data_IF_340100282093
#
_entry.id   IF_340100282093
#
_cell.length_a   1.000
_cell.length_b   1.000
_cell.length_c   1.000
_cell.angle_alpha   90.00
_cell.angle_beta   90.00
_cell.angle_gamma   90.00
#
_symmetry.space_group_name_H-M   'P 1'
#
loop_
_entity.id
_entity.type
_entity.pdbx_description
1 polymer ?
#
# COMPACT_ATOMS: atom_id res chain seq x y z
N UNK A 1 3.30 -0.62 -12.40
CA UNK A 1 2.76 -0.24 -13.75
C UNK A 1 2.13 1.18 -13.22
N UNK A 2 1.17 0.44 -12.02
CA UNK A 2 -0.20 1.76 -12.10
C UNK A 2 1.00 3.28 -11.44
N UNK A 3 1.74 2.85 -10.93
CA UNK A 3 2.83 4.04 -10.35
C UNK A 3 3.62 4.90 -11.56
N UNK A 4 3.61 4.03 -12.79
CA UNK A 4 4.91 4.87 -13.72
C UNK A 4 3.65 5.51 -14.42
N UNK A 5 2.01 4.93 -14.30
CA UNK A 5 1.30 6.01 -14.93
C UNK A 5 1.02 7.45 -14.00
N UNK A 6 0.20 6.88 -12.58
CA UNK A 6 -0.38 7.57 -11.61
C UNK A 6 1.03 8.47 -10.77
N UNK A 7 1.91 8.24 -10.68
CA UNK A 7 2.95 9.18 -9.73
C UNK A 7 3.14 10.44 -11.62
N UNK A 8 3.70 10.49 -12.39
CA UNK A 8 3.87 11.39 -13.29
C UNK A 8 2.68 12.43 -13.56
N UNK A 9 1.61 11.98 -13.61
CA UNK A 9 0.27 12.83 -13.49
C UNK A 9 -0.13 13.51 -11.99
N UNK A 10 0.17 12.97 -11.39
CA UNK A 10 -0.33 13.66 -10.23
C UNK A 10 1.16 14.17 -9.37
N UNK A 11 2.26 14.20 -9.22
CA UNK A 11 3.38 14.30 -9.09
C UNK A 11 3.17 15.85 -9.33
N UNK A 12 3.13 16.72 -10.44
CA UNK A 12 2.94 18.08 -10.58
C UNK A 12 1.90 19.04 -10.09
N UNK A 13 0.92 18.10 -10.12
CA UNK A 13 -0.78 18.49 -9.64
C UNK A 13 -0.09 19.31 -7.36
N UNK A 14 0.84 18.11 -7.05
CA UNK A 14 1.28 18.19 -5.43
C UNK A 14 1.35 19.69 -5.13
N UNK A 15 2.32 20.41 -5.73
CA UNK A 15 2.15 21.83 -5.49
C UNK A 15 0.95 22.70 -5.45
N UNK A 16 0.40 22.87 -6.56
CA UNK A 16 -1.00 23.37 -6.06
C UNK A 16 -2.04 23.17 -5.68
N UNK A 17 -1.47 22.01 -3.97
CA UNK A 17 -2.76 21.86 -3.34
C UNK A 17 -1.85 21.91 -1.97
N UNK A 18 -0.66 21.98 -2.43
CA UNK A 18 -0.08 21.89 -0.67
C UNK A 18 0.32 20.97 -0.35
N UNK A 19 0.29 19.61 -1.03
CA UNK A 19 1.08 18.68 -0.77
C UNK A 19 2.61 18.59 -1.05
N UNK A 20 2.72 17.66 -0.06
CA UNK A 20 4.54 17.06 0.43
C UNK A 20 4.48 16.10 -0.73
N UNK A 21 5.39 15.71 -1.53
CA UNK A 21 5.77 14.49 -2.92
C UNK A 21 6.04 13.18 -1.77
N UNK A 22 6.91 13.80 -0.29
CA UNK A 22 7.09 12.53 0.17
C UNK A 22 5.72 11.76 0.62
N UNK A 23 4.98 12.44 1.66
CA UNK A 23 4.03 12.12 1.78
C UNK A 23 2.54 11.53 0.93
N UNK A 24 2.65 11.84 0.00
CA UNK A 24 2.14 11.19 -0.93
C UNK A 24 2.62 9.93 -1.84
N UNK A 25 4.16 9.99 -2.14
CA UNK A 25 4.60 8.75 -2.43
C UNK A 25 4.64 7.67 -1.24
N UNK A 26 4.31 7.93 0.17
CA UNK A 26 4.38 7.00 1.01
C UNK A 26 2.90 6.58 1.03
N UNK A 27 1.72 7.17 1.33
CA UNK A 27 -0.12 6.88 1.05
C UNK A 27 0.01 5.96 -0.21
N UNK A 28 0.95 6.39 -1.46
CA UNK A 28 0.61 5.44 -2.81
C UNK A 28 1.69 4.46 -2.56
N UNK A 29 3.14 4.26 -1.99
CA UNK A 29 2.90 2.48 -1.34
C UNK A 29 2.21 2.14 -1.04
N UNK A 30 1.89 2.54 0.51
CA UNK A 30 0.91 1.33 1.17
C UNK A 30 -0.49 1.26 0.42
N UNK A 31 -0.92 2.45 -0.39
CA UNK A 31 -2.23 1.75 -1.06
C UNK A 31 -1.97 0.47 -1.98
N UNK A 32 -0.86 0.59 -2.57
CA UNK A 32 -0.19 -0.02 -3.75
C UNK A 32 0.04 -1.82 -2.94
N UNK A 33 0.21 -1.72 -2.01
CA UNK A 33 0.84 -3.03 -1.12
C UNK A 33 -0.91 -3.40 -0.61
N UNK A 34 -1.42 -2.63 -0.30
CA UNK A 34 -3.10 -3.09 0.17
C UNK A 34 -3.71 -3.80 -1.28
N UNK A 35 -3.63 -3.28 -2.59
CA UNK A 35 -3.81 -3.58 -3.38
C UNK A 35 -3.25 -5.12 -4.17
N UNK A 36 -1.81 -5.40 -3.98
CA UNK A 36 -1.27 -6.77 -3.98
C UNK A 36 -1.85 -7.78 -2.98
N UNK A 37 -2.54 -7.30 -1.91
CA UNK A 37 -3.53 -8.28 -1.22
C UNK A 37 -5.03 -8.91 -1.17
N UNK A 38 -5.45 -7.97 -1.84
CA UNK A 38 -7.08 -8.18 -2.67
C UNK A 38 -7.19 -8.78 -3.49
N UNK A 39 -7.77 -9.46 -3.73
CA UNK A 39 -8.45 -9.88 -4.82
C UNK A 39 -8.80 -9.14 -5.91
N UNK A 40 -8.58 -8.90 -7.50
CA UNK A 40 -7.98 -9.78 -8.20
C UNK A 40 -6.70 -10.11 -8.60
N UNK A 41 -5.88 -9.05 -7.72
CA UNK A 41 -4.55 -8.38 -8.28
C UNK A 41 -3.30 -9.39 -7.38
N UNK A 42 -4.06 -10.25 -6.25
CA UNK A 42 -3.38 -11.06 -5.45
C UNK A 42 -2.88 -11.66 -5.91
N UNK A 43 -1.61 -12.25 -7.09
CA UNK A 43 -0.81 -13.66 -7.82
C UNK A 43 -0.58 -14.52 -7.22
N UNK A 44 0.00 -14.23 -5.53
CA UNK A 44 0.95 -14.75 -5.10
C UNK A 44 -0.32 -15.79 -4.43
N UNK A 45 -1.67 -15.43 -4.25
CA UNK A 45 -2.87 -16.34 -3.61
C UNK A 45 -3.48 -17.38 -4.79
N UNK A 46 -3.19 -16.36 -5.67
CA UNK A 46 -3.73 -17.62 -7.29
C UNK A 46 -2.83 -18.60 -7.23
N UNK A 47 -1.53 -18.26 -7.06
CA UNK A 47 -0.03 -19.37 -7.22
C UNK A 47 -0.12 -20.30 -6.32
N UNK A 48 -0.44 -20.03 -4.98
CA UNK A 48 -0.75 -20.90 -3.84
C UNK A 48 -2.46 -21.80 -4.27
N UNK A 49 -3.12 -21.37 -4.75
CA UNK A 49 -4.39 -21.97 -5.01
C UNK A 49 -3.82 -22.87 -6.27
N UNK A 50 -2.44 -22.78 -7.15
CA UNK A 50 -2.53 -23.41 -7.79
C UNK A 50 -1.76 -25.01 -7.68
N UNK A 51 -0.66 -24.48 -6.23
CA UNK A 51 -0.18 -26.42 -5.87
C UNK A 51 -0.85 -26.80 -4.37
N UNK A 52 -2.08 -25.95 -4.33
CA UNK A 52 -2.50 -26.19 -2.44
C UNK A 52 -4.03 -27.31 -3.17
N UNK A 53 -3.85 -28.24 -2.19
CA UNK A 53 -5.12 -29.76 -1.98
C UNK A 53 -6.38 -29.21 -2.61
N UNK A 54 -6.99 -29.60 -3.24
CA UNK A 54 -8.35 -29.46 -4.07
C UNK A 54 -9.30 -29.01 -3.05
N UNK A 55 -9.10 -29.82 -2.14
CA UNK A 55 -10.59 -29.25 -0.57
C UNK A 55 -10.05 -27.74 -0.22
N UNK A 56 -8.82 -26.99 -0.78
CA UNK A 56 -8.40 -25.78 -0.23
C UNK A 56 -9.01 -24.32 -1.02
N UNK A 57 -9.77 -24.01 -0.39
CA UNK A 57 -10.57 -22.94 -1.05
C UNK A 57 -9.81 -21.38 -1.66
N UNK A 58 -9.93 -21.00 -2.45
CA UNK A 58 -9.35 -19.47 -2.61
C UNK A 58 -9.79 -18.80 -1.58
N UNK A 59 -11.01 -18.84 -1.39
CA UNK A 59 -11.59 -17.97 -0.10
C UNK A 59 -10.86 -18.17 1.62
N UNK A 60 -10.56 -19.26 1.55
CA UNK A 60 -9.55 -19.47 2.61
C UNK A 60 -7.97 -19.18 2.70
N UNK A 61 -7.43 -18.91 1.61
CA UNK A 61 -6.17 -18.25 1.41
C UNK A 61 -6.47 -16.87 1.34
N UNK A 62 -7.22 -16.48 1.14
CA UNK A 62 -7.70 -14.69 1.12
C UNK A 62 -8.60 -14.68 2.76
N UNK A 63 -9.58 -15.57 3.36
CA UNK A 63 -8.99 -15.22 4.65
C UNK A 63 -7.77 -15.38 5.70
N UNK A 64 -6.79 -16.16 5.13
CA UNK A 64 -5.39 -15.91 5.77
C UNK A 64 -5.00 -14.23 5.60
N UNK A 65 -5.26 -13.68 4.80
CA UNK A 65 -4.71 -12.13 4.15
C UNK A 65 -5.40 -11.24 5.03
N UNK A 66 -6.41 -11.33 5.48
CA UNK A 66 -7.43 -10.27 5.95
C UNK A 66 -6.78 -9.66 7.31
N UNK A 67 -6.09 -9.91 7.93
CA UNK A 67 -5.67 -9.69 8.75
C UNK A 67 -3.97 -8.90 9.09
N UNK A 68 -3.29 -9.24 7.80
CA UNK A 68 -2.40 -8.66 7.40
C UNK A 68 -2.67 -7.26 6.77
N UNK A 69 -3.98 -7.17 5.77
CA UNK A 69 -4.65 -5.74 5.51
C UNK A 69 -5.15 -5.45 6.03
N UNK A 70 -5.73 -5.47 7.27
CA UNK A 70 -6.63 -4.79 8.23
C UNK A 70 -5.11 -4.23 8.77
N UNK A 71 -3.99 -4.48 9.24
CA UNK A 71 -2.87 -3.89 9.63
C UNK A 71 -2.17 -3.02 8.79
N UNK A 72 -2.09 -2.89 7.45
CA UNK A 72 -2.15 -2.14 6.27
C UNK A 72 -3.07 -1.13 6.93
N UNK A 73 -4.45 -0.68 6.40
CA UNK A 73 -5.09 0.24 6.69
C UNK A 73 -4.94 0.96 7.91
N UNK A 74 -5.17 0.34 8.77
CA UNK A 74 -4.73 0.46 10.23
C UNK A 74 -3.32 1.89 10.16
N UNK A 75 -2.30 1.15 9.76
CA UNK A 75 -1.13 2.22 8.98
C UNK A 75 -1.54 3.08 8.41
N UNK A 76 -2.17 3.37 7.43
CA UNK A 76 -2.62 3.74 6.49
C UNK A 76 -3.50 5.49 7.22
N UNK A 77 -4.47 4.65 8.07
CA UNK A 77 -5.05 5.98 9.12
C UNK A 77 -4.07 5.74 9.54
N UNK A 78 -3.51 6.00 10.94
CA UNK A 78 -2.26 6.40 11.42
C UNK A 78 -1.11 7.39 10.83
N UNK A 79 -1.12 6.81 9.24
CA UNK A 79 -0.06 7.40 8.54
C UNK A 79 -1.09 8.97 8.32
N UNK A 80 -1.94 9.19 8.19
CA UNK A 80 -2.93 10.16 7.46
C UNK A 80 -3.43 11.11 8.91
N UNK A 81 -3.58 10.54 9.61
CA UNK A 81 -3.84 11.28 10.92
C UNK A 81 -2.33 11.84 12.11
N UNK A 82 -1.45 11.44 11.72
CA UNK A 82 -0.35 11.70 12.10
C UNK A 82 1.05 11.09 11.27
N UNK A 83 1.05 12.37 10.09
CA UNK A 83 1.93 12.27 8.89
C UNK A 83 3.84 12.25 9.60
N UNK A 84 3.83 12.91 10.78
CA UNK A 84 5.08 13.39 11.30
C UNK A 84 5.75 11.40 11.90
N UNK A 85 5.19 10.49 11.55
CA UNK A 85 5.57 9.28 12.13
C UNK A 85 6.66 8.44 10.46
N UNK A 86 5.92 9.77 9.07
CA UNK A 86 6.43 9.35 7.92
C UNK A 86 7.64 10.24 7.91
N UNK A 87 7.56 11.51 8.38
CA UNK A 87 8.78 12.47 8.23
C UNK A 87 9.85 12.13 9.15
N UNK A 88 9.44 12.18 10.53
CA UNK A 88 10.15 11.69 11.55
C UNK A 88 11.84 11.35 11.28
N UNK A 89 11.74 9.98 10.51
CA UNK A 89 13.44 9.33 9.82
C UNK A 89 14.07 9.83 8.77
N UNK A 90 13.24 9.99 7.91
CA UNK A 90 13.76 11.09 7.03
C UNK A 90 14.47 12.74 7.43
N UNK A 91 13.74 13.56 8.65
CA UNK A 91 14.14 14.62 9.05
C UNK A 91 15.22 14.57 9.57
N UNK A 92 15.53 13.19 10.75
CA UNK A 92 16.90 13.01 11.03
C UNK A 92 17.83 12.75 10.64
N UNK A 93 17.70 11.60 9.34
CA UNK A 93 18.59 11.17 8.26
C UNK A 93 18.87 12.34 7.21
N UNK A 94 18.37 13.09 7.02
CA UNK A 94 17.92 14.31 5.49
C UNK A 94 18.47 15.35 6.40
N UNK A 95 17.83 16.10 7.79
CA UNK A 95 18.19 17.07 8.06
C UNK A 95 17.11 18.37 7.51
N UNK A 96 15.73 17.80 7.40
CA UNK A 96 15.17 19.01 6.71
C UNK A 96 14.06 19.58 8.35
#
# INVERSE_FOLDING_TARGET
EIIIIFVPIFLPLLPHFGIDPLFFGILVALNLQTSFLTPPMAMSAYYLKGIAPPHVQLNQIFKGNYPFLAMVVFSMIILYQFPQIAFWLPDQVYGR
#
